data_IF_047603631070
#
_entry.id   IF_047603631070
#
_cell.length_a   1.000
_cell.length_b   1.000
_cell.length_c   1.000
_cell.angle_alpha   90.00
_cell.angle_beta   90.00
_cell.angle_gamma   90.00
#
_symmetry.space_group_name_H-M   'P 1'
#
loop_
_entity.id
_entity.type
_entity.pdbx_description
1 polymer ?
#
# COMPACT_ATOMS: atom_id res chain seq x y z
N UNK A 1 -10.13 -21.77 -16.98
CA UNK A 1 -8.66 -21.61 -18.07
C UNK A 1 -8.57 -23.12 -19.08
N UNK A 2 -7.64 -23.13 -20.35
CA UNK A 2 -7.72 -23.89 -20.99
C UNK A 2 -6.33 -23.91 -21.68
N UNK A 3 -5.66 -25.15 -22.06
CA UNK A 3 -4.53 -24.69 -22.55
C UNK A 3 -4.00 -24.74 -24.19
N UNK A 4 -3.43 -23.65 -24.56
CA UNK A 4 -3.60 -22.66 -25.77
C UNK A 4 -3.08 -23.64 -26.89
N UNK A 5 -1.28 -23.68 -26.01
CA UNK A 5 -0.24 -23.72 -26.46
C UNK A 5 1.08 -23.85 -25.52
N UNK A 6 2.23 -25.10 -26.24
CA UNK A 6 3.15 -25.22 -25.12
C UNK A 6 4.34 -25.55 -25.92
N UNK A 7 5.65 -24.85 -25.66
CA UNK A 7 6.64 -24.85 -26.28
C UNK A 7 7.76 -25.38 -25.36
N UNK A 8 8.85 -25.77 -25.37
CA UNK A 8 10.21 -25.88 -24.21
C UNK A 8 10.21 -24.93 -23.20
N UNK A 9 10.34 -22.95 -23.79
CA UNK A 9 10.48 -22.33 -22.76
C UNK A 9 9.20 -21.61 -22.14
N UNK A 10 7.65 -21.87 -22.66
CA UNK A 10 6.90 -21.19 -22.34
C UNK A 10 5.63 -22.14 -22.47
N UNK A 11 4.67 -21.82 -21.99
CA UNK A 11 3.11 -22.47 -21.71
C UNK A 11 2.08 -20.94 -22.10
N UNK A 12 1.30 -21.41 -22.99
CA UNK A 12 0.35 -19.99 -23.26
C UNK A 12 -0.86 -20.93 -22.61
N UNK A 13 -2.05 -20.00 -21.81
CA UNK A 13 -3.42 -20.25 -21.25
C UNK A 13 -3.96 -19.47 -21.52
N UNK A 14 -5.37 -19.85 -21.83
CA UNK A 14 -6.61 -19.11 -22.00
C UNK A 14 -7.08 -18.75 -20.93
N UNK A 15 -6.93 -17.55 -19.85
CA UNK A 15 -7.46 -17.02 -18.76
C UNK A 15 -8.82 -15.94 -18.80
N UNK A 16 -9.55 -15.30 -18.16
CA UNK A 16 -10.68 -14.45 -18.18
C UNK A 16 -10.10 -13.06 -18.97
N UNK A 17 -9.27 -12.99 -18.76
CA UNK A 17 -8.80 -11.32 -19.67
C UNK A 17 -8.22 -11.90 -20.87
N UNK A 18 -8.43 -13.11 -21.72
CA UNK A 18 -7.54 -13.37 -22.48
C UNK A 18 -6.84 -14.31 -22.67
N UNK A 19 -5.73 -14.59 -23.66
CA UNK A 19 -4.99 -15.50 -23.99
C UNK A 19 -3.39 -14.85 -22.99
N UNK A 20 -2.60 -15.68 -22.18
CA UNK A 20 -1.51 -15.51 -21.34
C UNK A 20 -0.79 -16.58 -21.48
N UNK A 21 0.82 -15.51 -21.53
CA UNK A 21 2.29 -16.53 -21.81
C UNK A 21 3.06 -16.87 -20.47
N UNK A 22 3.58 -18.18 -19.96
CA UNK A 22 4.15 -17.62 -18.68
C UNK A 22 5.36 -18.54 -19.22
N UNK A 23 6.57 -17.91 -19.42
CA UNK A 23 7.71 -18.68 -19.14
C UNK A 23 8.45 -20.07 -18.30
N UNK A 24 8.97 -21.26 -18.76
CA UNK A 24 9.26 -22.10 -18.04
C UNK A 24 9.87 -21.93 -16.68
N UNK A 25 11.09 -20.97 -16.99
CA UNK A 25 11.85 -20.17 -15.91
C UNK A 25 11.08 -19.85 -14.26
N UNK A 26 10.16 -19.03 -15.07
CA UNK A 26 9.15 -18.75 -14.09
C UNK A 26 8.09 -18.99 -13.66
N UNK A 27 7.73 -19.85 -13.90
CA UNK A 27 6.27 -21.15 -13.45
C UNK A 27 7.95 -21.58 -12.16
N UNK A 28 8.75 -22.28 -13.14
CA UNK A 28 9.66 -23.06 -12.11
C UNK A 28 9.94 -22.09 -10.76
N UNK A 29 10.32 -21.24 -10.77
CA UNK A 29 10.83 -20.13 -9.73
C UNK A 29 9.39 -19.68 -8.73
N UNK A 30 7.99 -20.48 -9.53
CA UNK A 30 7.09 -20.22 -8.48
C UNK A 30 6.36 -21.60 -8.17
N UNK A 31 6.94 -22.63 -8.42
CA UNK A 31 6.27 -23.77 -8.11
C UNK A 31 5.94 -23.94 -6.46
N UNK A 32 4.86 -24.35 -6.42
CA UNK A 32 3.79 -24.69 -5.41
C UNK A 32 3.85 -26.03 -4.91
N UNK A 33 4.62 -27.34 -5.38
CA UNK A 33 4.87 -28.38 -4.77
C UNK A 33 5.57 -28.32 -3.80
N UNK A 34 5.30 -28.93 -2.40
CA UNK A 34 5.73 -29.10 -1.36
C UNK A 34 7.19 -28.95 -0.96
N UNK A 35 7.92 -29.58 -1.77
CA UNK A 35 10.00 -29.34 -1.58
C UNK A 35 10.10 -27.98 -2.32
N UNK A 36 9.75 -27.20 -3.29
CA UNK A 36 10.10 -26.46 -3.84
C UNK A 36 9.47 -24.65 -3.07
N UNK A 37 8.20 -24.92 -2.20
CA UNK A 37 7.49 -24.07 -1.66
C UNK A 37 6.80 -24.62 0.06
N UNK A 38 7.31 -24.05 0.86
CA UNK A 38 6.71 -24.03 2.40
C UNK A 38 5.01 -24.09 2.52
N UNK A 39 4.16 -24.34 3.42
CA UNK A 39 2.65 -24.17 3.64
C UNK A 39 2.43 -22.55 3.86
N UNK A 40 3.41 -21.64 4.35
CA UNK A 40 3.72 -20.31 5.03
C UNK A 40 3.80 -19.49 3.24
N UNK A 41 3.78 -20.09 2.32
CA UNK A 41 4.29 -19.54 0.95
C UNK A 41 5.53 -19.19 0.85
N UNK A 42 6.59 -19.56 2.21
CA UNK A 42 7.59 -19.02 1.37
C UNK A 42 8.71 -20.40 0.73
N UNK A 43 9.58 -19.60 -0.23
CA UNK A 43 10.32 -20.43 -0.83
C UNK A 43 11.20 -21.33 -0.22
N UNK A 44 11.70 -22.29 -0.92
CA UNK A 44 12.96 -23.92 -0.32
C UNK A 44 13.89 -23.71 -0.84
N UNK A 45 14.28 -23.03 -2.52
CA UNK A 45 15.40 -22.98 -2.25
C UNK A 45 15.79 -21.28 -3.29
N UNK A 46 17.41 -21.38 -3.38
CA UNK A 46 17.88 -20.00 -3.93
C UNK A 46 17.39 -20.17 -5.48
N UNK A 47 17.45 -18.78 -6.20
CA UNK A 47 17.14 -18.50 -8.01
C UNK A 47 18.40 -19.23 -7.95
N UNK A 48 19.43 -19.21 -7.60
CA UNK A 48 21.18 -20.14 -8.00
C UNK A 48 21.12 -21.72 -7.66
N UNK A 49 20.04 -22.31 -7.43
CA UNK A 49 20.08 -23.72 -7.27
C UNK A 49 18.91 -23.71 -8.50
N UNK A 50 18.40 -23.32 -9.39
CA UNK A 50 17.90 -23.72 -10.50
C UNK A 50 18.94 -23.85 -11.56
N UNK A 51 18.45 -24.76 -12.94
CA UNK A 51 19.15 -25.12 -13.66
C UNK A 51 19.31 -23.62 -14.33
N UNK A 52 20.20 -23.54 -15.30
CA UNK A 52 20.67 -22.39 -16.41
C UNK A 52 19.71 -22.13 -17.24
N UNK A 53 18.80 -23.43 -17.68
CA UNK A 53 18.05 -23.96 -18.57
C UNK A 53 16.97 -24.52 -18.08
N UNK A 54 15.56 -23.91 -17.79
CA UNK A 54 14.57 -24.61 -17.18
C UNK A 54 14.06 -24.79 -18.24
N UNK A 55 13.49 -25.65 -18.65
CA UNK A 55 11.91 -26.56 -19.38
C UNK A 55 11.02 -26.58 -19.22
N UNK A 56 9.95 -26.74 -20.29
CA UNK A 56 8.30 -27.29 -20.45
C UNK A 56 8.81 -28.67 -20.72
N UNK A 57 8.73 -30.11 -20.09
CA UNK A 57 9.05 -31.66 -20.13
C UNK A 57 7.11 -31.95 -20.85
N UNK A 58 6.82 -31.92 -19.69
CA UNK A 58 4.36 -31.71 -20.09
C UNK A 58 3.89 -30.53 -19.27
N UNK A 59 2.76 -30.36 -19.98
CA UNK A 59 1.83 -29.66 -19.71
C UNK A 59 0.59 -29.68 -20.00
N UNK A 60 -0.49 -29.19 -18.75
CA UNK A 60 -1.79 -29.60 -19.41
C UNK A 60 -2.69 -29.22 -18.60
N UNK A 61 -3.91 -29.42 -18.35
CA UNK A 61 -5.11 -28.20 -17.37
C UNK A 61 -5.95 -29.71 -17.13
N UNK A 62 -5.35 -30.22 -15.69
CA UNK A 62 -6.39 -31.22 -15.04
C UNK A 62 -7.65 -30.43 -13.80
N UNK A 63 -8.56 -30.62 -13.69
CA UNK A 63 -9.60 -30.03 -12.77
C UNK A 63 -9.56 -28.93 -12.83
N UNK A 64 -9.33 -28.00 -13.68
CA UNK A 64 -9.45 -26.73 -13.85
C UNK A 64 -7.90 -26.21 -13.65
N UNK A 65 -6.68 -26.67 -13.07
CA UNK A 65 -5.44 -26.25 -12.95
C UNK A 65 -4.26 -26.29 -14.23
N UNK A 66 -3.48 -25.55 -14.11
CA UNK A 66 -2.57 -25.68 -15.30
C UNK A 66 -1.57 -26.81 -14.35
N UNK A 67 -0.73 -27.64 -14.75
CA UNK A 67 -0.05 -28.74 -14.12
C UNK A 67 1.29 -28.78 -15.06
N UNK A 68 2.42 -28.60 -14.60
CA UNK A 68 3.69 -28.65 -15.35
C UNK A 68 4.88 -29.19 -14.72
N UNK A 69 5.50 -30.32 -15.57
CA UNK A 69 6.61 -30.74 -15.44
C UNK A 69 7.83 -30.37 -16.33
N UNK A 70 8.85 -30.23 -15.53
CA UNK A 70 9.89 -29.25 -15.57
C UNK A 70 10.97 -30.16 -16.03
N UNK A 71 12.24 -29.82 -16.47
CA UNK A 71 13.33 -30.66 -16.75
C UNK A 71 14.54 -28.98 -16.35
N UNK A 72 15.57 -29.45 -15.88
CA UNK A 72 15.63 -31.23 -16.17
C UNK A 72 15.62 -31.72 -14.78
N UNK A 73 14.91 -31.06 -13.62
CA UNK A 73 15.00 -31.67 -12.33
C UNK A 73 13.79 -32.65 -11.98
N UNK A 74 12.94 -32.57 -13.36
CA UNK A 74 11.55 -33.14 -12.76
C UNK A 74 10.54 -33.17 -12.43
N UNK A 75 11.00 -31.44 -11.63
CA UNK A 75 9.64 -30.82 -10.67
C UNK A 75 8.47 -30.63 -11.45
N UNK A 76 7.47 -31.25 -11.00
CA UNK A 76 5.85 -31.04 -11.25
C UNK A 76 5.22 -30.30 -10.01
N UNK A 77 4.75 -28.89 -10.55
CA UNK A 77 3.72 -28.16 -10.29
C UNK A 77 2.47 -27.98 -10.68
N UNK A 78 1.50 -27.46 -10.32
CA UNK A 78 0.49 -27.44 -10.21
C UNK A 78 -0.48 -25.93 -10.03
N UNK A 79 -1.36 -25.01 -10.68
CA UNK A 79 -1.74 -23.86 -10.59
C UNK A 79 -2.97 -23.79 -10.96
N UNK A 80 -3.53 -22.80 -10.17
CA UNK A 80 -5.24 -22.62 -10.50
C UNK A 80 -5.18 -21.19 -10.97
N UNK A 81 -6.40 -21.17 -11.96
CA UNK A 81 -6.40 -19.77 -12.56
C UNK A 81 -6.43 -18.81 -11.84
N UNK A 82 -7.14 -18.44 -10.89
CA UNK A 82 -7.00 -17.60 -9.91
C UNK A 82 -5.74 -16.70 -9.65
N UNK A 83 -4.69 -17.90 -9.31
CA UNK A 83 -3.01 -17.43 -9.47
C UNK A 83 -2.64 -17.04 -10.39
N UNK A 84 -2.79 -17.51 -11.28
CA UNK A 84 -2.48 -17.38 -12.77
C UNK A 84 -2.94 -15.99 -13.11
N UNK A 85 -4.28 -15.33 -12.70
CA UNK A 85 -4.69 -14.21 -13.34
C UNK A 85 -4.19 -13.50 -12.27
N UNK A 86 -3.76 -13.55 -11.10
CA UNK A 86 -3.22 -12.43 -10.26
C UNK A 86 -1.93 -12.21 -10.43
N UNK A 87 -0.97 -13.09 -10.97
CA UNK A 87 0.18 -13.09 -11.62
C UNK A 87 0.47 -12.73 -12.41
N UNK A 88 -0.08 -12.77 -13.80
CA UNK A 88 0.52 -12.79 -15.52
C UNK A 88 0.92 -11.21 -15.25
N UNK A 89 1.84 -11.36 -16.43
CA UNK A 89 2.63 -10.52 -16.72
C UNK A 89 3.01 -10.28 -17.77
N UNK A 90 1.97 -11.35 -19.08
CA UNK A 90 1.72 -11.11 -20.61
C UNK A 90 0.75 -10.32 -20.54
N UNK A 91 0.22 -9.21 -20.14
CA UNK A 91 -0.85 -8.75 -20.78
C UNK A 91 -0.47 -7.34 -20.52
N UNK A 92 -0.76 -6.61 -21.79
CA UNK A 92 -0.49 -5.56 -22.40
C UNK A 92 -0.66 -4.27 -21.51
N UNK A 93 -0.62 -3.44 -20.75
CA UNK A 93 -0.99 -2.34 -19.98
C UNK A 93 -1.22 -2.83 -18.32
N UNK A 94 -0.81 -4.15 -17.84
CA UNK A 94 -1.41 -4.78 -16.70
C UNK A 94 0.62 -4.21 -16.49
N UNK A 95 0.95 -3.46 -16.13
CA UNK A 95 1.52 -3.03 -14.60
C UNK A 95 0.37 -2.91 -14.10
N UNK A 96 0.36 -3.93 -13.10
CA UNK A 96 -0.24 -3.78 -11.97
C UNK A 96 0.31 -3.06 -10.85
N UNK A 97 0.16 -1.78 -11.03
CA UNK A 97 0.37 -1.10 -9.74
C UNK A 97 -0.32 -1.46 -8.91
N UNK A 98 0.46 -2.21 -8.36
CA UNK A 98 -0.49 -2.29 -6.56
C UNK A 98 -0.73 -1.07 -5.46
N UNK A 99 -0.97 -0.03 -6.50
CA UNK A 99 -1.02 0.96 -5.91
C UNK A 99 -1.24 2.23 -6.27
N UNK A 100 -2.37 1.92 -7.33
CA UNK A 100 -3.50 2.92 -7.79
C UNK A 100 -4.87 2.85 -7.36
N UNK A 101 -4.72 2.66 -5.79
CA UNK A 101 -5.98 3.15 -4.90
C UNK A 101 -6.35 4.51 -4.49
N UNK A 102 -4.90 5.23 -4.69
CA UNK A 102 -5.09 6.57 -4.29
C UNK A 102 -5.76 7.64 -5.74
N UNK A 103 -6.87 8.22 -5.02
CA UNK A 103 -8.04 9.15 -5.62
C UNK A 103 -7.42 10.38 -5.38
N UNK A 104 -6.95 11.07 -6.59
CA UNK A 104 -6.91 12.40 -5.73
C UNK A 104 -7.85 13.41 -5.77
N UNK A 105 -8.44 14.06 -4.90
CA UNK A 105 -9.38 14.94 -4.74
C UNK A 105 -9.56 16.29 -4.28
N UNK A 106 -10.01 16.79 -5.08
CA UNK A 106 -11.13 18.30 -4.23
C UNK A 106 -11.84 18.32 -2.99
N UNK A 107 -11.62 19.62 -2.12
CA UNK A 107 -12.76 19.59 -1.25
C UNK A 107 -14.24 18.58 -1.04
N UNK A 108 -14.56 19.52 -2.54
CA UNK A 108 -15.57 18.58 -2.22
C UNK A 108 -15.80 17.48 -3.42
N UNK A 109 -14.79 16.50 -3.76
CA UNK A 109 -15.23 15.23 -4.59
C UNK A 109 -14.30 14.15 -3.16
N UNK A 110 -13.85 14.24 -2.20
CA UNK A 110 -13.38 13.72 -0.74
C UNK A 110 -14.61 12.55 -0.71
N UNK A 111 -14.39 11.42 -0.97
CA UNK A 111 -15.72 10.30 -0.36
C UNK A 111 -16.33 10.34 -1.61
N UNK A 112 -16.01 11.26 -2.59
CA UNK A 112 -17.50 10.92 -3.80
C UNK A 112 -18.06 12.25 -3.06
N UNK A 113 -17.72 13.01 -2.24
CA UNK A 113 -18.54 14.20 -2.01
C UNK A 113 -19.46 14.40 -0.23
N UNK A 114 -19.14 12.87 0.35
CA UNK A 114 -19.91 12.85 1.69
C UNK A 114 -18.60 12.83 2.88
N UNK A 115 -17.02 13.09 2.00
CA UNK A 115 -16.25 13.43 3.27
C UNK A 115 -15.47 12.74 3.43
N UNK A 116 -14.95 12.55 4.73
CA UNK A 116 -13.64 10.83 4.99
C UNK A 116 -14.39 10.17 5.47
N UNK A 117 -14.35 9.10 5.10
CA UNK A 117 -14.79 7.93 6.00
C UNK A 117 -14.45 7.93 7.45
N UNK A 118 -15.62 7.64 7.93
CA UNK A 118 -15.83 7.47 9.64
C UNK A 118 -16.15 6.32 10.24
N UNK A 119 -14.85 5.47 11.10
CA UNK A 119 -14.89 4.44 12.16
C UNK A 119 -15.52 4.89 13.52
N UNK A 120 -16.98 4.34 13.63
CA UNK A 120 -17.01 4.37 15.19
C UNK A 120 -16.17 3.17 15.75
N UNK A 121 -15.80 3.53 16.67
CA UNK A 121 -14.60 2.89 17.54
C UNK A 121 -15.43 1.58 17.71
N UNK A 122 -16.32 1.63 18.34
CA UNK A 122 -17.24 0.40 19.12
C UNK A 122 -17.37 -0.46 17.58
N UNK A 123 -17.33 -0.48 16.47
CA UNK A 123 -17.15 -1.42 15.49
C UNK A 123 -16.07 -1.58 14.40
N UNK A 124 -14.88 -1.47 15.90
CA UNK A 124 -13.31 -1.47 15.01
C UNK A 124 -13.24 -3.15 15.00
N UNK A 125 -13.88 -4.18 15.12
CA UNK A 125 -13.57 -5.28 15.59
C UNK A 125 -14.05 -6.45 14.35
N UNK A 126 -15.17 -5.40 13.80
CA UNK A 126 -15.64 -5.81 12.31
C UNK A 126 -15.09 -5.69 11.36
N UNK A 127 -14.98 -7.28 10.46
CA UNK A 127 -13.68 -7.28 9.64
C UNK A 127 -14.42 -6.21 7.95
N UNK A 128 -15.79 -6.12 7.76
CA UNK A 128 -16.00 -5.89 6.93
C UNK A 128 -15.60 -4.05 6.88
N UNK A 129 -15.56 -3.28 8.31
CA UNK A 129 -15.88 -1.96 8.37
C UNK A 129 -13.92 -1.87 8.63
N UNK A 130 -13.16 -2.65 8.93
CA UNK A 130 -11.96 -2.79 9.11
C UNK A 130 -11.13 -2.72 7.81
N UNK A 131 -11.79 -3.47 6.86
CA UNK A 131 -11.56 -3.91 5.20
C UNK A 131 -12.01 -2.16 5.04
N UNK A 132 -13.14 -1.36 4.46
CA UNK A 132 -13.64 -0.16 4.64
C UNK A 132 -12.65 1.28 4.85
N UNK A 133 -13.01 1.11 5.88
CA UNK A 133 -11.67 1.78 6.68
C UNK A 133 -10.15 1.80 6.09
N UNK A 134 -9.64 0.71 5.91
CA UNK A 134 -8.35 0.46 5.26
C UNK A 134 -8.18 0.86 4.05
N UNK A 135 -9.25 1.10 2.72
CA UNK A 135 -9.47 1.07 1.91
C UNK A 135 -9.92 2.56 1.24
N UNK A 136 -10.46 2.86 2.48
CA UNK A 136 -10.40 4.60 2.51
C UNK A 136 -9.32 5.47 2.55
N UNK A 137 -8.56 4.73 3.54
CA UNK A 137 -7.06 5.51 3.88
C UNK A 137 -6.21 5.28 2.89
N UNK A 138 -6.46 3.70 2.02
CA UNK A 138 -5.74 3.82 0.59
C UNK A 138 -5.70 4.65 -0.77
N UNK A 139 -7.21 4.76 -0.35
CA UNK A 139 -7.74 5.63 -1.53
C UNK A 139 -7.93 6.98 -1.28
N UNK A 140 -7.90 7.52 -0.07
CA UNK A 140 -8.57 9.12 0.30
C UNK A 140 -7.06 10.11 1.01
N UNK A 141 -6.21 8.81 1.78
CA UNK A 141 -5.12 9.39 2.14
C UNK A 141 -5.68 9.52 3.94
N UNK A 142 -6.98 10.07 4.03
CA UNK A 142 -7.87 9.99 4.66
C UNK A 142 -8.73 9.63 5.47
N UNK A 143 -8.95 9.09 7.17
CA UNK A 143 -9.74 8.68 7.36
C UNK A 143 -10.25 9.15 8.92
N UNK A 144 -11.29 8.79 9.93
CA UNK A 144 -11.36 9.78 10.85
C UNK A 144 -12.27 8.51 11.66
N UNK A 145 -11.46 8.57 13.15
CA UNK A 145 -11.97 7.56 14.12
C UNK A 145 -12.96 8.07 14.86
N UNK A 146 -13.89 7.93 15.63
CA UNK A 146 -15.24 8.37 16.87
C UNK A 146 -15.00 7.53 17.57
N UNK A 147 -15.12 8.32 18.86
CA UNK A 147 -15.97 7.53 20.35
C UNK A 147 -14.33 6.89 21.21
N UNK A 148 -13.64 7.50 20.60
CA UNK A 148 -12.30 7.74 21.75
C UNK A 148 -12.33 8.46 22.88
N UNK A 149 -11.12 7.72 23.62
CA UNK A 149 -11.88 8.67 24.96
C UNK A 149 -10.82 9.64 25.06
N UNK A 150 -11.61 11.06 25.64
CA UNK A 150 -10.72 12.30 25.75
C UNK A 150 -10.00 12.75 27.09
N UNK A 151 -10.57 11.10 27.80
CA UNK A 151 -9.95 11.07 29.20
C UNK A 151 -8.45 10.21 28.63
N UNK A 152 -8.21 9.10 29.96
CA UNK A 152 -7.16 8.65 30.10
C UNK A 152 -7.79 6.76 30.51
N UNK A 153 -8.65 6.57 30.20
CA UNK A 153 -9.83 5.38 31.15
C UNK A 153 -10.11 4.35 30.10
N UNK A 154 -9.96 4.95 29.07
CA UNK A 154 -10.99 4.40 27.53
C UNK A 154 -10.07 4.19 26.15
N UNK A 155 -10.47 3.49 25.14
CA UNK A 155 -9.45 3.59 23.86
C UNK A 155 -8.38 4.63 23.69
N UNK A 156 -7.54 4.31 23.54
CA UNK A 156 -6.55 5.58 23.05
C UNK A 156 -5.90 5.87 21.53
N UNK A 157 -5.32 6.90 21.24
CA UNK A 157 -4.50 6.62 19.88
C UNK A 157 -4.09 5.30 19.59
N UNK A 158 -2.88 4.83 20.51
CA UNK A 158 -2.47 4.05 20.79
C UNK A 158 -3.10 2.25 20.12
N UNK A 159 -4.79 2.36 20.42
CA UNK A 159 -5.23 1.37 20.06
C UNK A 159 -5.75 1.28 18.85
N UNK A 160 -5.83 2.60 18.37
CA UNK A 160 -6.33 2.83 17.20
C UNK A 160 -4.74 1.96 15.80
N UNK A 161 -3.88 3.08 16.44
CA UNK A 161 -2.63 2.35 15.69
C UNK A 161 -2.74 0.87 15.22
N UNK A 162 -3.01 0.15 16.59
CA UNK A 162 -2.47 -1.20 16.85
C UNK A 162 -3.45 -2.05 15.83
N UNK A 163 -4.26 -1.17 15.35
CA UNK A 163 -5.74 -2.09 14.50
C UNK A 163 -5.03 -2.28 12.78
N UNK A 164 -3.72 -1.49 12.75
CA UNK A 164 -2.78 -1.76 11.87
C UNK A 164 -1.31 -2.36 11.72
N UNK A 165 -0.49 -2.07 13.29
CA UNK A 165 0.35 -2.05 13.10
C UNK A 165 1.28 -1.29 14.47
N UNK A 166 2.30 -1.33 14.56
CA UNK A 166 3.35 -0.91 15.49
C UNK A 166 3.29 0.58 15.40
N UNK A 167 2.92 1.18 16.50
CA UNK A 167 4.00 2.95 16.25
C UNK A 167 5.36 3.26 16.31
N UNK A 168 5.54 3.78 15.20
CA UNK A 168 6.86 4.25 15.00
C UNK A 168 7.40 5.15 16.19
N UNK A 169 8.28 4.55 17.28
CA UNK A 169 9.15 5.69 17.84
C UNK A 169 9.97 6.22 17.22
N UNK A 170 9.88 8.07 18.17
CA UNK A 170 11.18 9.04 17.08
C UNK A 170 11.52 9.79 18.76
N UNK A 171 12.00 10.76 18.50
CA UNK A 171 12.94 11.43 20.12
C UNK A 171 11.87 12.18 20.30
N UNK A 172 10.42 12.52 19.51
CA UNK A 172 9.53 13.25 20.42
C UNK A 172 8.45 12.06 21.41
N UNK A 173 9.40 11.12 21.16
CA UNK A 173 8.56 9.14 21.99
C UNK A 173 7.59 8.91 20.78
N UNK A 174 6.99 7.62 21.88
CA UNK A 174 6.29 6.97 21.25
C UNK A 174 4.73 7.72 20.38
N UNK A 175 4.23 8.54 21.49
CA UNK A 175 3.16 9.47 21.06
C UNK A 175 3.75 10.51 22.16
N UNK A 176 3.14 11.36 21.58
CA UNK A 176 3.16 12.92 22.14
C UNK A 176 2.14 13.70 21.89
N UNK A 177 2.52 14.75 22.69
CA UNK A 177 0.98 15.76 23.14
C UNK A 177 1.27 17.27 22.24
N UNK A 178 0.15 17.56 21.14
CA UNK A 178 0.39 18.81 20.90
C UNK A 178 -0.64 20.05 21.31
N UNK A 179 0.39 20.43 22.05
CA UNK A 179 -0.61 21.78 23.14
C UNK A 179 0.19 22.79 22.64
N UNK A 180 -0.32 24.31 22.40
CA UNK A 180 0.21 25.57 22.46
C UNK A 180 0.78 25.47 24.04
N UNK A 181 2.03 25.54 24.06
CA UNK A 181 3.53 25.73 25.35
C UNK A 181 3.74 27.54 25.19
N UNK A 182 4.09 27.66 26.09
CA UNK A 182 5.06 29.01 26.67
C UNK A 182 6.21 29.58 26.13
N UNK A 183 6.70 28.08 25.91
CA UNK A 183 8.38 28.19 25.55
C UNK A 183 8.23 26.82 24.51
N UNK A 184 7.83 26.81 23.01
CA UNK A 184 7.65 25.82 22.19
C UNK A 184 9.11 25.61 21.86
N UNK A 185 9.56 24.32 22.24
CA UNK A 185 10.45 23.74 20.94
C UNK A 185 10.69 22.86 19.32
N UNK A 186 8.74 23.53 19.05
CA UNK A 186 8.74 23.34 17.85
C UNK A 186 7.01 24.22 17.42
N UNK A 187 7.63 24.53 16.14
CA UNK A 187 6.09 25.53 16.23
C UNK A 187 4.72 24.97 16.14
N UNK A 188 4.80 23.83 16.08
CA UNK A 188 3.81 23.04 16.70
C UNK A 188 3.05 23.07 17.93
N UNK A 189 3.92 23.29 18.79
CA UNK A 189 3.53 24.04 20.18
C UNK A 189 2.95 25.70 20.28
N UNK A 190 2.99 26.32 18.95
CA UNK A 190 2.81 27.55 18.96
C UNK A 190 0.78 27.96 18.47
N UNK A 191 0.89 28.49 19.23
CA UNK A 191 -0.79 29.17 18.59
C UNK A 191 -1.11 29.98 16.82
N UNK A 192 0.29 29.67 16.60
CA UNK A 192 0.08 30.07 14.83
C UNK A 192 -0.62 29.37 14.24
N UNK A 193 -1.18 29.92 13.10
CA UNK A 193 -1.96 29.02 12.40
C UNK A 193 -0.43 27.85 11.56
N UNK A 194 -0.82 26.79 11.43
CA UNK A 194 0.74 25.80 10.21
C UNK A 194 -0.14 25.79 9.04
N UNK A 195 0.58 26.49 8.49
CA UNK A 195 0.61 26.26 6.79
C UNK A 195 0.29 24.45 6.40
N UNK A 196 -0.43 24.14 5.60
CA UNK A 196 0.01 23.10 5.03
C UNK A 196 1.38 22.01 4.69
N UNK A 197 1.60 21.43 5.43
CA UNK A 197 2.93 20.27 5.44
C UNK A 197 2.51 19.34 5.44
N UNK A 198 3.75 18.45 5.36
CA UNK A 198 3.41 17.30 5.33
C UNK A 198 4.35 16.89 6.61
N UNK A 199 4.39 16.21 7.59
CA UNK A 199 5.20 16.19 8.70
C UNK A 199 6.75 15.41 8.62
N UNK A 200 7.85 15.79 9.41
CA UNK A 200 9.01 15.07 9.29
C UNK A 200 9.86 14.84 8.61
N UNK A 201 9.88 15.97 7.30
CA UNK A 201 10.41 15.10 5.90
C UNK A 201 11.72 15.49 5.55
N UNK A 202 12.62 15.59 6.93
CA UNK A 202 13.73 15.21 7.45
C UNK A 202 14.28 14.11 7.86
N UNK A 203 13.18 13.17 7.37
CA UNK A 203 13.74 11.23 7.96
C UNK A 203 14.10 10.80 6.83
N UNK A 204 14.29 10.20 6.69
CA UNK A 204 14.53 8.93 5.97
C UNK A 204 14.47 7.12 6.54
N UNK A 205 13.42 6.29 6.33
CA UNK A 205 12.23 6.75 5.67
C UNK A 205 11.35 7.40 6.37
N UNK A 206 10.54 8.67 5.61
CA UNK A 206 9.46 9.44 6.00
C UNK A 206 8.10 8.48 6.97
N UNK A 207 7.34 9.14 8.41
CA UNK A 207 6.64 8.57 8.80
C UNK A 207 5.23 8.04 7.51
N UNK A 208 4.82 7.50 7.32
CA UNK A 208 4.21 6.88 6.30
C UNK A 208 2.36 7.55 6.73
N UNK A 209 1.82 7.16 7.77
CA UNK A 209 0.89 7.61 8.90
C UNK A 209 0.74 8.56 9.40
N UNK A 210 -0.16 9.55 9.75
CA UNK A 210 0.15 10.73 11.18
C UNK A 210 -1.54 10.56 11.77
N UNK A 211 -1.17 9.73 12.56
CA UNK A 211 -2.60 9.71 13.81
C UNK A 211 -2.50 11.35 14.93
N UNK A 212 -3.71 11.42 14.62
CA UNK A 212 -4.61 12.62 15.49
C UNK A 212 -5.07 12.60 16.61
N UNK A 213 -5.35 12.88 17.84
CA UNK A 213 -6.35 12.18 18.65
C UNK A 213 -6.52 13.81 19.45
N UNK A 214 -7.51 14.55 19.06
CA UNK A 214 -7.96 15.67 19.98
C UNK A 214 -8.89 15.27 21.18
N UNK A 215 -8.05 15.63 21.94
CA UNK A 215 -8.44 15.61 23.75
C UNK A 215 -9.14 16.72 24.27
N UNK A 216 -8.64 17.74 23.75
CA UNK A 216 -9.60 19.09 23.83
C UNK A 216 -9.73 19.75 22.68
N UNK A 217 -11.02 19.99 22.10
CA UNK A 217 -11.04 21.19 21.31
C UNK A 217 -11.20 22.52 21.62
N UNK A 218 -10.36 23.80 21.08
CA UNK A 218 -10.68 25.00 21.11
C UNK A 218 -11.67 25.12 21.30
N UNK A 219 -11.85 26.66 21.50
CA UNK A 219 -13.36 27.16 21.55
C UNK A 219 -13.21 28.38 20.45
N UNK A 220 -11.84 28.57 19.89
CA UNK A 220 -12.03 29.35 19.08
C UNK A 220 -10.66 29.36 18.23
N UNK A 221 -11.41 29.12 16.73
CA UNK A 221 -10.09 28.21 15.74
C UNK A 221 -9.68 26.81 16.22
N UNK A 222 -8.62 26.67 15.83
CA UNK A 222 -8.03 25.42 15.89
C UNK A 222 -8.57 24.02 14.70
N UNK A 223 -8.65 24.76 13.85
CA UNK A 223 -9.26 24.09 12.75
C UNK A 223 -8.63 22.94 12.14
N UNK A 224 -8.47 21.66 11.90
CA UNK A 224 -7.83 20.97 10.83
C UNK A 224 -8.36 21.25 9.54
N UNK A 225 -7.17 21.91 8.81
CA UNK A 225 -7.14 21.95 7.22
C UNK A 225 -6.49 20.67 6.60
N UNK A 226 -6.58 19.90 5.58
CA UNK A 226 -6.12 19.01 4.54
C UNK A 226 -6.36 19.50 3.02
N UNK A 227 -4.96 18.92 2.82
CA UNK A 227 -4.70 19.17 1.25
C UNK A 227 -4.36 17.99 0.76
N UNK A 228 -5.36 17.47 -0.36
CA UNK A 228 -4.74 16.49 -1.12
C UNK A 228 -3.26 17.16 -2.21
N UNK A 229 -2.22 16.41 -1.58
CA UNK A 229 -0.51 17.03 -2.19
C UNK A 229 -0.36 16.25 -3.58
N UNK A 230 -1.37 15.30 -3.99
CA UNK A 230 -1.34 14.18 -5.04
C UNK A 230 -2.05 15.69 -6.23
N UNK A 231 -3.12 16.19 -5.78
CA UNK A 231 -4.47 16.89 -6.61
C UNK A 231 -3.58 17.99 -6.81
N UNK A 232 -2.82 19.04 -5.96
CA UNK A 232 -2.06 20.00 -5.78
C UNK A 232 -0.46 19.26 -6.53
N UNK A 233 -0.32 18.43 -6.78
CA UNK A 233 0.84 17.78 -7.99
C UNK A 233 0.12 17.95 -9.05
N UNK A 234 -0.84 17.35 -9.60
CA UNK A 234 -1.59 17.30 -10.99
C UNK A 234 -2.12 18.75 -11.19
N UNK A 235 -2.40 19.57 -10.40
CA UNK A 235 -2.59 21.08 -10.94
C UNK A 235 -1.74 21.86 -11.35
N UNK A 236 -0.42 21.74 -9.97
CA UNK A 236 1.01 22.58 -11.37
C UNK A 236 1.33 21.57 -12.46
N UNK A 237 1.49 20.29 -12.19
CA UNK A 237 1.88 19.59 -14.04
C UNK A 237 1.02 20.65 -14.76
N UNK A 238 -0.22 20.23 -14.62
CA UNK A 238 -1.13 20.92 -15.82
C UNK A 238 -1.00 22.74 -16.28
N UNK A 239 -0.81 23.26 -14.88
CA UNK A 239 -0.41 25.01 -15.42
C UNK A 239 0.79 25.35 -15.98
N UNK A 240 1.85 24.19 -15.81
CA UNK A 240 3.02 24.49 -16.39
C UNK A 240 3.28 23.63 -17.01
N UNK A 241 3.65 23.76 -18.23
CA UNK A 241 4.30 22.68 -19.52
C UNK A 241 5.79 23.10 -19.15
N UNK A 242 6.54 23.53 -18.40
CA UNK A 242 7.99 23.82 -18.88
C UNK A 242 8.72 24.22 -17.26
N UNK A 243 8.06 24.10 -16.04
CA UNK A 243 8.72 24.71 -15.34
C UNK A 243 9.04 23.63 -13.90
N UNK A 244 7.53 22.66 -14.10
CA UNK A 244 7.65 21.84 -13.15
C UNK A 244 8.74 20.63 -12.66
N UNK A 245 9.41 20.29 -13.76
CA UNK A 245 10.43 19.05 -13.98
C UNK A 245 11.57 19.79 -12.92
N UNK A 246 11.85 21.29 -12.80
CA UNK A 246 12.42 21.61 -12.02
C UNK A 246 12.22 21.77 -10.17
N UNK A 247 11.27 21.47 -9.94
CA UNK A 247 10.55 21.19 -8.45
C UNK A 247 10.71 20.01 -7.63
N UNK A 248 10.54 19.07 -8.77
CA UNK A 248 10.51 17.45 -9.02
C UNK A 248 11.89 17.06 -8.98
N UNK A 249 12.89 17.43 -9.95
CA UNK A 249 14.43 16.79 -9.57
C UNK A 249 15.13 17.63 -8.83
N UNK A 250 14.53 18.70 -7.86
CA UNK A 250 15.49 19.47 -7.42
C UNK A 250 15.15 18.62 -5.53
N UNK A 251 16.48 17.49 -5.38
CA UNK A 251 16.88 17.77 -4.19
C UNK A 251 17.04 18.79 -3.26
N UNK A 252 15.60 19.15 -2.11
CA UNK A 252 15.85 19.43 -0.96
C UNK A 252 16.53 19.06 0.18
N UNK A 253 16.91 19.77 1.06
CA UNK A 253 18.08 19.41 1.63
C UNK A 253 16.67 20.08 2.95
N UNK A 254 16.54 19.26 4.10
CA UNK A 254 15.71 19.57 4.89
C UNK A 254 16.30 19.11 6.41
N UNK A 255 16.78 19.76 7.11
CA UNK A 255 17.98 19.81 8.11
C UNK A 255 16.42 20.51 9.07
N UNK A 256 16.36 19.00 10.48
CA UNK A 256 15.99 19.57 12.11
C UNK A 256 17.04 20.53 12.33
N UNK A 257 16.83 21.91 12.64
CA UNK A 257 17.58 22.40 13.97
C UNK A 257 16.47 22.17 15.18
N UNK A 258 18.04 21.51 16.52
CA UNK A 258 17.28 20.31 17.70
C UNK A 258 17.66 22.28 18.66
#
# INVERSE_FOLDING_TARGET
MRLLDVDAEMVTVELADGPARFHALWLRDNAQDEASRHGNDQRLFDVTDLAEAVTVVTAEVVDGRLVVEFGPDGVTSSWDAVWLEMHCYDLPGRHRVTGQLANPWTADGLGGGTGPYRLAWVDRDDSAVWADITRALQRDGVAIVEGLDTGHTGATIGDVAALWGPIRETNYGRVFHVRAEVNPINLAFTPRALNVHTDNPYRRPVPGYQLLHCLVASDVGGMTVLVDGFRAAEALRDEDLGGVRSAFDAQRSFPMVG
#
